data_IF_484568490329
#
_entry.id   IF_484568490329
#
_cell.length_a   1.000
_cell.length_b   1.000
_cell.length_c   1.000
_cell.angle_alpha   90.00
_cell.angle_beta   90.00
_cell.angle_gamma   90.00
#
_symmetry.space_group_name_H-M   'P 1'
#
loop_
_entity.id
_entity.type
_entity.pdbx_description
1 polymer ?
#
# COMPACT_ATOMS: atom_id res chain seq x y z
N UNK A 1 -30.72 19.34 -15.69
CA UNK A 1 -29.86 19.10 -14.27
C UNK A 1 -28.69 17.98 -14.90
N UNK A 2 -27.67 18.01 -15.25
CA UNK A 2 -26.47 17.38 -15.45
C UNK A 2 -25.97 16.85 -13.99
N UNK A 3 -26.08 16.11 -13.88
CA UNK A 3 -25.22 14.98 -12.88
C UNK A 3 -23.71 14.80 -13.15
N UNK A 4 -23.55 15.95 -12.68
CA UNK A 4 -21.78 15.67 -12.53
C UNK A 4 -21.44 14.32 -11.28
N UNK A 5 -21.26 13.40 -11.80
CA UNK A 5 -20.98 11.91 -11.13
C UNK A 5 -19.64 12.56 -10.61
N UNK A 6 -19.50 12.55 -9.26
CA UNK A 6 -17.56 12.81 -9.13
C UNK A 6 -16.97 12.12 -9.56
N UNK A 7 -15.94 12.02 -10.40
CA UNK A 7 -14.86 10.80 -10.50
C UNK A 7 -13.93 10.96 -9.52
N UNK A 8 -14.69 9.43 -8.74
CA UNK A 8 -13.99 9.29 -7.56
C UNK A 8 -12.29 9.21 -7.51
N UNK A 9 -11.41 9.86 -7.16
CA UNK A 9 -10.17 9.79 -7.26
C UNK A 9 -9.47 8.24 -7.32
N UNK A 10 -9.55 7.67 -8.62
CA UNK A 10 -8.83 6.46 -8.47
C UNK A 10 -7.90 5.73 -7.90
N UNK A 11 -8.16 5.10 -6.90
CA UNK A 11 -6.65 4.80 -5.66
C UNK A 11 -5.78 3.39 -6.19
N UNK A 12 -4.85 3.75 -6.54
CA UNK A 12 -3.42 2.84 -6.67
C UNK A 12 -3.04 2.41 -5.73
N UNK A 13 -2.54 0.61 -5.57
CA UNK A 13 -2.50 0.10 -4.43
C UNK A 13 -0.91 -0.56 -5.12
N UNK A 14 -0.28 -0.77 -4.12
CA UNK A 14 0.93 -1.12 -4.10
C UNK A 14 1.65 -2.19 -3.32
N UNK A 15 1.69 -3.54 -3.53
CA UNK A 15 2.42 -4.69 -2.49
C UNK A 15 3.74 -4.86 -2.27
N UNK A 16 4.12 -4.86 -0.76
CA UNK A 16 5.52 -5.42 -1.24
C UNK A 16 6.09 -6.21 -0.06
N UNK A 17 7.22 -7.11 -0.57
CA UNK A 17 7.49 -7.91 0.32
C UNK A 17 8.63 -7.67 0.91
N UNK A 18 9.19 -7.27 2.46
CA UNK A 18 10.06 -7.22 2.19
C UNK A 18 10.51 -7.59 4.10
N UNK A 19 11.89 -7.56 4.24
CA UNK A 19 12.71 -8.54 5.55
C UNK A 19 12.82 -7.04 6.56
N UNK A 20 13.17 -5.91 5.77
CA UNK A 20 13.30 -4.42 6.94
C UNK A 20 12.24 -4.08 7.71
N UNK A 21 12.58 -3.74 8.46
CA UNK A 21 12.06 -2.89 9.22
C UNK A 21 10.16 -2.14 8.68
N UNK A 22 9.54 -2.02 9.60
CA UNK A 22 8.25 -1.20 8.76
C UNK A 22 8.15 -0.32 8.37
N UNK A 23 9.12 0.40 8.98
CA UNK A 23 9.63 2.60 9.42
C UNK A 23 10.77 2.60 7.93
N UNK A 24 11.45 1.46 7.71
CA UNK A 24 11.94 1.87 6.61
C UNK A 24 11.52 1.33 5.48
N UNK A 25 10.70 0.83 5.22
CA UNK A 25 9.51 0.22 3.98
C UNK A 25 8.89 1.43 3.42
N UNK A 26 8.45 2.16 4.60
CA UNK A 26 6.85 3.06 4.34
C UNK A 26 8.40 4.37 4.24
N UNK A 27 9.61 4.73 4.61
CA UNK A 27 10.49 5.54 4.10
C UNK A 27 11.04 5.09 2.66
N UNK A 28 11.49 4.21 1.89
CA UNK A 28 11.41 3.99 1.11
C UNK A 28 10.57 3.60 -0.02
N UNK A 29 9.53 3.38 0.17
CA UNK A 29 8.34 3.42 -0.31
C UNK A 29 7.22 4.76 -0.27
N UNK A 30 7.55 5.70 0.22
CA UNK A 30 6.52 6.87 0.49
C UNK A 30 7.42 7.99 -0.50
N UNK A 31 8.90 8.04 -0.53
CA UNK A 31 9.87 8.59 -1.41
C UNK A 31 9.83 8.08 -2.78
N UNK A 32 8.55 7.16 -3.29
CA UNK A 32 8.52 7.45 -4.65
C UNK A 32 7.16 7.62 -4.64
N UNK A 33 7.38 8.79 -5.71
CA UNK A 33 5.85 9.46 -6.40
C UNK A 33 5.19 8.85 -6.87
N UNK A 34 3.73 9.15 -6.31
CA UNK A 34 2.48 8.53 -6.77
C UNK A 34 1.15 9.52 -7.29
N UNK A 35 0.98 9.15 -8.04
CA UNK A 35 -0.17 10.23 -8.99
C UNK A 35 0.02 11.73 -8.84
N UNK A 36 -0.46 12.73 -8.21
CA UNK A 36 -0.40 14.05 -7.46
C UNK A 36 -0.12 14.17 -6.00
N UNK A 37 -0.19 13.16 -5.66
CA UNK A 37 -0.33 12.92 -4.04
C UNK A 37 1.51 12.94 -3.57
N UNK A 38 1.96 13.34 -2.62
CA UNK A 38 3.37 13.57 -2.28
C UNK A 38 4.25 11.95 -2.19
N UNK A 39 3.35 11.18 -2.05
CA UNK A 39 4.32 9.47 -2.22
C UNK A 39 3.14 8.57 -1.80
N UNK A 40 3.24 7.39 -1.75
CA UNK A 40 2.74 6.33 -1.26
C UNK A 40 2.36 6.24 -0.18
N UNK A 41 1.37 5.92 0.61
CA UNK A 41 1.42 5.97 1.69
C UNK A 41 0.81 4.14 2.52
N UNK A 42 1.38 3.56 3.38
CA UNK A 42 1.18 2.25 3.92
C UNK A 42 -0.43 2.33 4.61
N UNK A 43 -1.37 1.67 3.79
CA UNK A 43 -2.85 1.43 4.05
C UNK A 43 -3.39 0.92 4.94
N UNK A 44 -4.14 1.74 5.56
CA UNK A 44 -5.09 1.23 7.05
C UNK A 44 -6.22 -0.13 6.27
N UNK A 45 -6.17 -0.51 5.56
CA UNK A 45 -6.73 -1.46 4.58
C UNK A 45 -6.14 -2.87 4.57
N UNK A 46 -7.16 -4.32 4.41
CA UNK A 46 -7.02 -5.15 4.42
C UNK A 46 -5.74 -5.45 2.92
N UNK A 47 -5.67 -6.49 2.65
CA UNK A 47 -5.68 -7.25 1.37
C UNK A 47 -6.87 -7.75 1.08
N UNK A 48 -7.06 -7.93 -0.35
CA UNK A 48 -8.48 -8.03 -1.32
C UNK A 48 -8.48 -10.14 -0.52
N UNK A 49 -7.90 -10.39 0.30
CA UNK A 49 -8.38 -11.48 0.54
C UNK A 49 -8.42 -11.23 1.83
N UNK A 50 -9.17 -10.55 2.49
CA UNK A 50 -9.28 -10.05 4.10
C UNK A 50 -7.80 -10.27 5.03
N UNK A 51 -6.89 -10.92 4.16
CA UNK A 51 -5.91 -10.61 4.84
C UNK A 51 -5.23 -9.48 5.44
N UNK A 52 -4.64 -9.04 6.72
CA UNK A 52 -4.42 -7.79 7.80
C UNK A 52 -2.95 -7.58 6.80
N UNK A 53 -2.65 -5.77 6.96
CA UNK A 53 -1.92 -5.74 6.47
C UNK A 53 -1.45 -4.65 7.93
N UNK A 54 0.08 -5.19 7.97
CA UNK A 54 1.37 -5.94 7.29
C UNK A 54 0.76 -7.78 7.88
N UNK A 55 1.38 -8.42 6.88
CA UNK A 55 1.26 -10.14 7.24
C UNK A 55 2.23 -10.43 6.72
N UNK A 56 2.20 -11.49 7.27
CA UNK A 56 4.09 -12.22 7.10
C UNK A 56 3.42 -12.36 5.31
N UNK A 57 4.65 -12.37 4.69
CA UNK A 57 5.17 -13.14 3.33
C UNK A 57 4.87 -14.49 2.97
N UNK A 58 4.27 -15.00 2.62
CA UNK A 58 3.83 -17.05 1.93
C UNK A 58 5.61 -17.86 1.94
N UNK A 59 6.17 -16.69 0.64
CA UNK A 59 7.71 -17.31 0.74
C UNK A 59 8.47 -17.50 1.88
N UNK A 60 8.58 -16.63 2.45
CA UNK A 60 9.60 -16.17 3.72
C UNK A 60 8.89 -15.86 4.86
N UNK A 61 8.01 -16.40 5.05
CA UNK A 61 6.87 -15.92 6.64
C UNK A 61 7.60 -15.88 7.84
N UNK A 62 8.89 -16.56 8.43
CA UNK A 62 9.55 -15.93 9.33
C UNK A 62 10.59 -14.61 9.25
N UNK A 63 11.13 -13.95 8.05
CA UNK A 63 11.88 -13.24 7.78
C UNK A 63 11.17 -12.12 6.57
N UNK A 64 10.48 -12.05 6.57
CA UNK A 64 9.57 -10.90 5.57
C UNK A 64 8.37 -10.71 5.63
N UNK A 65 8.05 -9.83 5.98
CA UNK A 65 6.13 -9.28 5.52
C UNK A 65 5.83 -9.05 4.26
N UNK A 66 4.34 -8.53 4.51
CA UNK A 66 3.97 -7.76 2.84
C UNK A 66 3.23 -6.94 3.55
N UNK A 67 3.69 -6.07 2.80
CA UNK A 67 2.91 -4.61 3.53
C UNK A 67 1.78 -3.78 2.28
N UNK A 68 0.90 -3.47 2.24
CA UNK A 68 0.38 -2.73 1.33
C UNK A 68 -0.24 -1.17 1.63
N UNK A 69 0.42 -0.64 0.31
CA UNK A 69 0.52 0.76 0.22
C UNK A 69 -0.79 1.54 -0.83
N UNK A 70 -0.98 2.97 -0.39
CA UNK A 70 -2.21 3.01 -1.00
C UNK A 70 -1.97 4.95 -1.53
N UNK A 71 -2.28 5.07 -2.49
CA UNK A 71 -2.36 6.20 -3.43
C UNK A 71 -3.40 6.94 -4.36
#
# INVERSE_FOLDING_TARGET
MEEFTELGEAVLWKAVCSSLPQEEVERRVGGIFCGTSGGWKLSDKPFNDETPNPCPCSEAPETHKHYLFSC
#
